data_IF_288973418814
#
_entry.id   IF_288973418814
#
_cell.length_a   1.000
_cell.length_b   1.000
_cell.length_c   1.000
_cell.angle_alpha   90.00
_cell.angle_beta   90.00
_cell.angle_gamma   90.00
#
_symmetry.space_group_name_H-M   'P 1'
#
loop_
_entity.id
_entity.type
_entity.pdbx_description
1 polymer ?
#
# COMPACT_ATOMS: atom_id res chain seq x y z
N UNK A 1 9.96 17.83 18.78
CA UNK A 1 8.82 17.87 17.80
C UNK A 1 7.78 17.31 18.48
N UNK A 2 6.71 17.64 17.80
CA UNK A 2 5.03 17.03 17.96
C UNK A 2 4.95 15.50 17.37
N UNK A 3 4.49 14.66 17.66
CA UNK A 3 4.11 12.86 17.65
C UNK A 3 2.70 12.97 17.86
N UNK A 4 2.23 11.99 17.01
CA UNK A 4 0.93 11.83 17.54
C UNK A 4 1.01 10.21 17.77
N UNK A 5 0.66 9.63 18.66
CA UNK A 5 1.04 8.57 19.33
C UNK A 5 -0.16 8.09 20.54
N UNK A 6 -0.37 6.78 20.97
CA UNK A 6 -1.21 6.28 21.54
C UNK A 6 0.11 5.31 23.18
N UNK A 7 -0.58 5.30 23.85
CA UNK A 7 0.03 4.08 25.37
C UNK A 7 -0.62 2.77 25.01
N UNK A 8 -1.74 2.51 25.05
CA UNK A 8 -2.12 1.36 25.18
C UNK A 8 -3.22 1.10 23.64
N UNK A 9 -3.31 -0.39 23.76
CA UNK A 9 -4.02 -0.30 22.24
C UNK A 9 -5.51 0.02 22.63
N UNK A 10 -6.22 0.40 21.56
CA UNK A 10 -7.61 0.62 21.79
C UNK A 10 -8.18 0.44 20.78
N UNK A 11 -9.39 0.71 20.85
CA UNK A 11 -10.83 0.48 20.05
C UNK A 11 -11.30 1.85 19.72
N UNK A 12 -11.90 1.78 18.13
CA UNK A 12 -12.44 3.44 18.28
C UNK A 12 -14.10 3.23 19.47
N UNK A 13 -14.51 2.52 19.50
CA UNK A 13 -15.79 2.56 19.95
C UNK A 13 -15.60 2.74 21.60
N UNK A 14 -14.02 2.63 22.05
CA UNK A 14 -13.56 3.37 23.60
C UNK A 14 -13.45 4.60 23.38
N UNK A 15 -13.64 5.84 22.36
CA UNK A 15 -13.60 6.87 22.06
C UNK A 15 -12.15 7.00 21.52
N UNK A 16 -11.48 8.41 21.76
CA UNK A 16 -10.29 9.12 20.72
C UNK A 16 -9.14 8.83 22.04
N UNK A 17 -8.14 7.59 21.76
CA UNK A 17 -7.14 7.49 22.86
C UNK A 17 -5.78 8.29 21.96
N UNK A 18 -5.80 8.35 20.70
CA UNK A 18 -4.52 9.62 20.69
C UNK A 18 -4.43 10.13 21.77
N UNK A 19 -2.74 10.77 21.83
CA UNK A 19 -2.55 11.89 22.70
C UNK A 19 -1.31 12.75 21.76
N UNK A 20 -1.24 13.55 22.10
CA UNK A 20 0.36 14.38 21.35
C UNK A 20 1.52 14.40 22.43
N UNK A 21 2.35 13.83 21.74
CA UNK A 21 4.07 13.48 22.60
C UNK A 21 4.49 15.01 21.78
N UNK A 22 5.86 15.24 22.95
CA UNK A 22 6.49 16.00 23.01
C UNK A 22 7.68 15.30 22.60
N UNK A 23 8.81 14.86 21.52
CA UNK A 23 10.26 14.72 21.99
C UNK A 23 11.41 15.57 21.52
N UNK A 24 12.11 15.22 21.85
CA UNK A 24 13.57 16.10 21.36
C UNK A 24 13.73 15.46 19.98
N UNK A 25 14.28 16.39 18.57
CA UNK A 25 14.73 15.84 17.47
C UNK A 25 15.51 15.09 17.34
N UNK A 26 15.39 13.69 16.88
CA UNK A 26 16.49 12.78 16.87
C UNK A 26 17.36 13.19 15.84
N UNK A 27 18.87 13.02 16.15
CA UNK A 27 20.17 13.24 15.06
C UNK A 27 20.02 11.82 14.27
N UNK A 28 20.32 11.63 12.92
CA UNK A 28 20.81 10.51 12.24
C UNK A 28 21.88 10.01 12.45
N UNK A 29 22.14 9.21 12.23
CA UNK A 29 23.87 8.48 11.82
C UNK A 29 23.76 7.07 11.25
N UNK A 30 24.95 6.62 10.83
CA UNK A 30 25.11 5.72 9.76
C UNK A 30 24.50 6.39 7.93
N UNK A 31 23.35 5.47 7.77
CA UNK A 31 22.52 5.44 7.15
C UNK A 31 21.22 6.12 6.79
N UNK A 32 21.11 6.72 8.21
CA UNK A 32 19.47 7.26 8.69
C UNK A 32 19.80 8.94 7.60
N UNK A 33 18.53 8.99 7.65
CA UNK A 33 17.76 10.07 6.80
C UNK A 33 16.72 10.63 8.18
N UNK A 34 17.31 12.21 8.20
CA UNK A 34 16.62 12.74 9.05
C UNK A 34 15.26 13.91 8.45
N UNK A 35 13.82 13.65 8.61
CA UNK A 35 13.11 13.67 7.40
C UNK A 35 12.41 14.76 8.01
N UNK A 36 11.93 15.87 7.44
CA UNK A 36 10.78 16.71 8.31
C UNK A 36 9.77 16.49 6.92
N UNK A 37 8.67 16.23 8.32
CA UNK A 37 7.54 15.48 7.23
C UNK A 37 6.45 16.66 7.03
N UNK A 38 6.02 16.39 5.53
CA UNK A 38 5.06 17.38 5.02
C UNK A 38 3.82 16.81 4.97
N UNK A 39 3.61 15.42 4.64
CA UNK A 39 2.40 15.04 4.48
C UNK A 39 2.63 13.32 4.75
N UNK A 40 1.57 13.26 5.68
CA UNK A 40 1.76 11.27 5.71
C UNK A 40 -0.09 10.53 5.03
N UNK A 41 0.05 9.42 5.00
CA UNK A 41 -0.99 9.00 4.75
C UNK A 41 -1.05 7.78 5.71
N UNK A 42 -2.46 7.33 5.73
CA UNK A 42 -2.73 6.66 7.16
C UNK A 42 -3.30 4.75 6.09
N UNK A 43 -3.21 3.96 6.56
CA UNK A 43 -3.54 2.61 5.75
C UNK A 43 -4.26 1.35 6.38
N UNK A 44 -4.66 0.62 6.03
CA UNK A 44 -5.70 -0.26 7.04
C UNK A 44 -4.05 -1.29 8.25
N UNK A 45 -3.34 -1.02 7.52
CA UNK A 45 -2.39 -1.47 8.51
C UNK A 45 -2.18 -0.59 10.15
N UNK A 46 -2.15 0.18 9.65
CA UNK A 46 -2.14 1.67 10.50
C UNK A 46 -3.39 1.30 11.83
N UNK A 47 -4.30 1.11 11.16
CA UNK A 47 -6.00 0.86 12.56
C UNK A 47 -5.68 -1.05 12.88
N UNK A 48 -5.14 -1.39 12.01
CA UNK A 48 -5.12 -3.08 12.68
C UNK A 48 -3.88 -3.02 13.92
N UNK A 49 -2.90 -2.14 13.53
CA UNK A 49 -1.50 -1.78 14.38
C UNK A 49 -1.87 -1.15 16.02
N UNK A 50 -3.06 -0.47 15.51
CA UNK A 50 -3.26 0.38 16.99
C UNK A 50 -4.12 -0.70 17.79
N UNK A 51 -4.55 -1.54 17.16
CA UNK A 51 -5.51 -2.64 18.51
C UNK A 51 -4.17 -3.91 18.98
N UNK A 52 -2.78 -3.87 18.20
CA UNK A 52 -2.18 -4.94 18.62
C UNK A 52 -1.62 -3.76 20.07
N UNK A 53 -0.72 -5.30 20.92
CA UNK A 53 -0.26 -4.76 22.27
C UNK A 53 1.14 -3.67 21.49
N UNK A 54 1.31 -3.23 22.87
CA UNK A 54 2.46 -1.56 22.41
C UNK A 54 3.46 -2.22 23.27
N UNK A 55 4.21 -2.55 22.86
CA UNK A 55 5.84 -3.34 23.72
C UNK A 55 6.72 -2.08 24.22
N UNK A 56 6.45 -0.88 23.60
CA UNK A 56 7.52 0.78 23.89
C UNK A 56 6.32 1.92 23.96
N UNK A 57 5.98 2.34 25.14
CA UNK A 57 4.84 3.26 25.08
C UNK A 57 5.60 4.84 25.21
N UNK A 58 5.24 5.47 24.39
CA UNK A 58 4.40 5.68 23.52
C UNK A 58 4.02 5.31 21.99
N UNK A 59 3.73 5.07 21.59
CA UNK A 59 3.86 3.93 20.32
C UNK A 59 3.27 5.11 19.29
N UNK A 60 3.72 5.72 18.33
CA UNK A 60 4.01 6.31 16.94
C UNK A 60 3.77 5.72 15.72
N UNK A 61 2.42 5.68 15.06
CA UNK A 61 2.23 4.89 14.01
C UNK A 61 2.30 5.92 12.22
N UNK A 62 2.03 5.46 11.81
CA UNK A 62 2.13 5.59 10.05
C UNK A 62 3.62 4.90 9.21
N UNK A 63 3.15 4.96 8.13
CA UNK A 63 4.06 4.24 7.22
C UNK A 63 4.13 5.50 6.20
N UNK A 64 2.87 5.60 5.32
CA UNK A 64 3.38 6.56 4.01
C UNK A 64 3.43 7.58 4.87
N UNK A 65 5.03 8.42 4.20
CA UNK A 65 5.68 10.29 4.06
C UNK A 65 6.31 10.65 3.23
N UNK A 66 5.67 12.27 2.75
CA UNK A 66 6.26 12.87 1.93
C UNK A 66 7.42 14.19 2.98
N UNK A 67 8.27 14.41 2.74
CA UNK A 67 9.03 15.25 3.17
C UNK A 67 10.36 15.64 2.67
N UNK A 68 11.35 16.56 3.33
CA UNK A 68 12.50 17.10 2.99
C UNK A 68 13.57 16.84 4.09
N UNK A 69 14.47 16.42 3.57
CA UNK A 69 16.07 15.51 4.04
C UNK A 69 16.24 17.04 4.75
N UNK A 70 15.81 16.83 5.82
CA UNK A 70 16.85 18.18 6.99
C UNK A 70 18.35 17.77 7.04
N UNK A 71 18.62 16.48 8.01
CA UNK A 71 20.30 16.13 7.93
C UNK A 71 20.13 14.90 7.57
N UNK A 72 21.65 14.50 7.46
CA UNK A 72 21.99 13.08 6.80
C UNK A 72 23.04 12.62 7.83
N UNK A 73 23.06 11.09 8.07
CA UNK A 73 24.26 10.34 8.68
C UNK A 73 24.78 10.13 7.66
N UNK A 74 26.47 9.67 8.59
CA UNK A 74 27.62 10.15 8.14
C UNK A 74 27.82 8.91 6.73
N UNK A 75 27.23 8.11 6.80
CA UNK A 75 27.41 7.12 5.85
C UNK A 75 26.11 7.12 4.52
N UNK A 76 25.63 8.37 4.36
CA UNK A 76 24.41 8.03 3.82
C UNK A 76 25.19 8.74 2.01
N UNK A 77 24.87 8.18 0.99
CA UNK A 77 25.43 7.83 -0.47
C UNK A 77 24.59 8.84 -1.06
N UNK A 78 23.20 8.34 -0.88
CA UNK A 78 22.25 8.30 -1.79
C UNK A 78 21.54 9.42 -2.33
N UNK A 79 21.37 10.51 -1.16
CA UNK A 79 20.73 11.40 -1.03
C UNK A 79 21.53 12.66 -0.31
N UNK A 80 21.12 13.87 -0.22
CA UNK A 80 21.95 15.14 0.12
C UNK A 80 20.67 16.03 1.09
N UNK A 81 20.88 17.11 2.24
CA UNK A 81 19.86 18.21 2.63
C UNK A 81 19.22 18.67 1.54
N UNK A 82 18.12 19.05 1.96
CA UNK A 82 17.01 19.51 0.76
C UNK A 82 16.39 18.70 -0.23
N UNK A 83 16.56 17.67 -0.63
CA UNK A 83 16.27 16.07 -1.55
C UNK A 83 14.59 16.28 -1.14
N UNK A 84 13.18 16.45 -1.47
CA UNK A 84 12.22 16.13 -1.21
C UNK A 84 11.75 14.39 -1.51
N UNK A 85 11.50 13.70 -0.74
CA UNK A 85 11.61 12.31 -0.75
C UNK A 85 10.58 11.77 -0.31
N UNK A 86 9.67 10.89 -0.57
CA UNK A 86 8.46 9.96 -0.11
C UNK A 86 9.22 8.69 0.22
N UNK A 87 8.08 7.58 0.94
CA UNK A 87 8.82 6.30 1.21
C UNK A 87 7.34 5.99 1.84
N UNK A 88 7.60 4.70 2.29
CA UNK A 88 7.09 3.90 3.38
C UNK A 88 7.89 3.14 4.59
N UNK A 89 8.06 3.72 5.77
CA UNK A 89 8.60 3.28 7.13
C UNK A 89 8.40 1.57 7.47
N UNK A 90 8.68 1.31 8.04
CA UNK A 90 9.31 0.33 9.14
C UNK A 90 8.63 -0.07 10.05
N UNK A 91 7.97 -1.44 10.69
CA UNK A 91 6.99 -1.65 11.56
C UNK A 91 7.46 -1.79 13.07
N UNK A 92 9.03 -1.67 12.60
CA UNK A 92 10.05 -2.08 14.43
C UNK A 92 10.74 -0.32 13.97
N UNK A 93 10.33 0.80 14.23
CA UNK A 93 10.93 2.16 14.20
C UNK A 93 9.25 2.78 13.88
N UNK A 94 9.67 4.08 14.98
CA UNK A 94 8.79 5.08 15.17
C UNK A 94 8.22 5.50 13.44
N UNK A 95 6.67 5.88 13.83
CA UNK A 95 5.94 5.56 12.44
C UNK A 95 6.04 7.08 11.76
N UNK A 96 5.40 7.52 10.79
CA UNK A 96 5.15 8.98 10.49
C UNK A 96 4.29 10.08 10.97
N UNK A 97 3.49 9.61 12.15
CA UNK A 97 2.94 10.78 12.57
C UNK A 97 3.16 11.56 13.31
N UNK A 98 4.48 12.01 13.26
CA UNK A 98 5.41 12.81 13.68
C UNK A 98 5.82 14.13 12.70
N UNK A 99 6.34 15.49 13.41
CA UNK A 99 7.16 16.28 12.75
C UNK A 99 8.48 15.97 11.72
N UNK A 100 9.09 15.18 12.44
CA UNK A 100 10.03 14.76 11.67
C UNK A 100 10.23 13.03 12.00
N UNK A 101 11.13 12.68 10.91
CA UNK A 101 10.85 10.91 11.17
C UNK A 101 12.71 10.78 10.75
N UNK A 102 13.33 9.75 11.47
CA UNK A 102 14.09 8.69 10.81
C UNK A 102 13.99 7.49 10.20
N UNK A 103 14.59 7.55 9.05
CA UNK A 103 14.54 6.61 7.99
C UNK A 103 16.20 6.04 6.96
N UNK A 104 15.78 5.17 7.03
CA UNK A 104 17.03 3.92 6.30
C UNK A 104 17.16 4.88 4.76
N UNK A 105 18.03 5.28 4.57
CA UNK A 105 18.15 5.83 2.81
C UNK A 105 17.75 4.47 2.01
N UNK A 106 17.55 3.18 2.44
CA UNK A 106 17.54 2.01 1.38
C UNK A 106 15.75 2.18 1.25
N UNK A 107 15.14 2.69 2.38
CA UNK A 107 13.56 2.47 2.13
C UNK A 107 12.91 3.74 1.37
N UNK A 108 13.90 4.70 0.78
CA UNK A 108 13.51 6.33 0.62
C UNK A 108 13.84 6.34 -1.25
N UNK A 109 12.96 7.13 -1.78
CA UNK A 109 12.59 7.50 -2.96
C UNK A 109 13.06 9.12 -3.23
N UNK A 110 13.18 9.96 -4.00
CA UNK A 110 13.12 11.24 -4.71
C UNK A 110 11.64 11.21 -5.33
N UNK A 111 10.75 12.10 -4.17
CA UNK A 111 9.44 12.47 -4.79
C UNK A 111 9.11 12.87 -6.38
N UNK A 112 8.15 12.25 -6.34
CA UNK A 112 7.62 12.99 -8.19
C UNK A 112 7.39 14.61 -8.27
N UNK A 113 8.32 14.71 -8.94
CA UNK A 113 8.83 16.69 -9.26
C UNK A 113 7.11 16.99 -9.48
N UNK A 114 6.52 16.78 -10.26
CA UNK A 114 5.31 16.79 -10.90
C UNK A 114 3.70 16.57 -9.88
N UNK A 115 4.08 16.56 -8.72
CA UNK A 115 3.11 15.92 -7.78
C UNK A 115 3.40 16.80 -6.61
N UNK A 116 1.78 17.83 -5.87
CA UNK A 116 1.81 17.81 -4.34
C UNK A 116 2.53 16.95 -3.18
N UNK A 117 2.77 17.09 -2.61
CA UNK A 117 3.28 16.47 -1.01
C UNK A 117 1.87 15.34 -1.54
N UNK A 118 0.80 15.81 -0.87
CA UNK A 118 -0.58 15.42 -0.55
C UNK A 118 -1.04 14.13 -1.48
N UNK A 119 -0.42 14.13 -2.71
CA UNK A 119 -0.76 13.35 -3.71
C UNK A 119 0.75 12.64 -3.96
N UNK A 120 1.48 12.87 -3.79
CA UNK A 120 2.84 12.02 -3.95
C UNK A 120 2.93 10.72 -2.72
N UNK A 121 2.18 11.33 -1.39
CA UNK A 121 2.03 10.48 -0.02
C UNK A 121 1.25 9.43 -0.17
N UNK A 122 0.49 9.25 -1.26
CA UNK A 122 -0.85 8.16 -1.66
C UNK A 122 -0.02 6.63 -2.03
N UNK A 123 1.32 6.81 -2.57
CA UNK A 123 1.71 5.93 -3.20
C UNK A 123 2.81 5.06 -2.75
N UNK A 124 3.39 5.26 -1.72
CA UNK A 124 4.98 4.31 -1.23
C UNK A 124 4.10 3.60 -0.87
N UNK A 125 3.33 3.07 0.52
CA UNK A 125 3.13 1.86 0.72
C UNK A 125 2.03 0.56 -0.31
N UNK A 126 1.57 0.99 -0.63
CA UNK A 126 0.69 0.77 -1.94
C UNK A 126 1.39 0.50 -3.13
N UNK A 127 2.18 1.19 -3.60
CA UNK A 127 2.95 0.66 -4.78
C UNK A 127 3.99 -0.17 -4.26
N UNK A 128 4.48 0.07 -3.32
CA UNK A 128 5.99 -1.18 -3.29
C UNK A 128 4.73 -2.53 -3.06
N UNK A 129 3.64 -2.68 -2.06
CA UNK A 129 2.56 -3.42 -2.15
C UNK A 129 2.55 -4.13 -3.71
N UNK A 130 1.96 -3.08 -4.55
CA UNK A 130 2.02 -3.62 -5.99
C UNK A 130 2.90 -4.16 -6.66
N UNK A 131 4.18 -3.63 -6.90
CA UNK A 131 5.03 -3.59 -7.29
C UNK A 131 5.91 -5.38 -6.75
N UNK A 132 6.30 -5.71 -5.81
CA UNK A 132 6.27 -6.95 -5.21
C UNK A 132 5.48 -7.92 -5.16
N UNK A 133 4.28 -7.51 -5.54
CA UNK A 133 3.34 -8.74 -5.88
C UNK A 133 3.68 -9.15 -7.29
N UNK A 134 3.48 -7.32 -7.86
CA UNK A 134 3.45 -8.27 -9.82
C UNK A 134 4.92 -8.50 -10.18
N UNK A 135 5.94 -8.11 -9.43
CA UNK A 135 7.22 -8.64 -9.97
C UNK A 135 8.12 -9.59 -9.42
N UNK A 136 8.17 -9.91 -8.19
CA UNK A 136 8.65 -10.33 -7.24
C UNK A 136 7.79 -11.58 -7.03
N UNK A 137 6.69 -11.80 -6.61
CA UNK A 137 5.90 -12.80 -6.64
C UNK A 137 5.22 -13.46 -8.05
N UNK A 138 4.24 -12.80 -8.83
CA UNK A 138 3.23 -13.45 -9.82
C UNK A 138 4.99 -13.47 -10.75
N UNK A 139 5.75 -12.56 -11.26
CA UNK A 139 6.93 -12.67 -11.87
C UNK A 139 6.59 -11.96 -13.30
N UNK A 140 5.63 -11.42 -13.18
CA UNK A 140 5.47 -10.55 -14.14
C UNK A 140 6.66 -9.90 -15.03
N UNK A 141 6.56 -9.92 -16.46
CA UNK A 141 7.78 -8.92 -16.98
C UNK A 141 7.96 -7.66 -17.35
N UNK A 142 8.72 -7.15 -16.90
CA UNK A 142 9.22 -5.94 -17.37
C UNK A 142 8.94 -5.38 -18.43
N UNK A 143 8.83 -6.57 -19.55
CA UNK A 143 8.74 -6.55 -21.09
C UNK A 143 7.33 -6.50 -21.63
N UNK A 144 6.13 -5.34 -21.70
CA UNK A 144 4.46 -5.63 -21.95
C UNK A 144 4.23 -6.35 -22.93
N UNK A 145 5.18 -6.60 -23.87
CA UNK A 145 4.57 -7.83 -24.45
C UNK A 145 4.84 -9.04 -24.97
N UNK A 146 5.42 -9.33 -23.77
CA UNK A 146 5.52 -10.81 -22.68
C UNK A 146 4.64 -11.10 -21.73
N UNK A 147 3.73 -10.29 -21.77
CA UNK A 147 2.67 -10.50 -20.77
C UNK A 147 1.31 -10.37 -21.54
N UNK A 148 1.36 -10.23 -23.04
CA UNK A 148 0.16 -9.95 -23.53
C UNK A 148 -0.54 -11.60 -24.22
N UNK A 149 -2.42 -11.54 -23.98
CA UNK A 149 -3.23 -12.41 -23.07
C UNK A 149 -3.13 -13.09 -21.89
N UNK A 150 -1.86 -12.11 -20.73
CA UNK A 150 -2.33 -12.91 -19.50
C UNK A 150 -3.40 -11.72 -18.88
N UNK A 151 -3.78 -12.58 -18.21
CA UNK A 151 -5.00 -11.67 -16.98
C UNK A 151 -4.48 -11.59 -15.75
N UNK A 152 -4.88 -10.33 -14.82
CA UNK A 152 -4.74 -10.31 -13.71
C UNK A 152 -6.49 -9.65 -13.20
N UNK A 153 -6.72 -10.92 -11.49
CA UNK A 153 -7.78 -10.17 -11.35
C UNK A 153 -7.61 -9.15 -9.85
N UNK A 154 -7.99 -8.71 -9.32
CA UNK A 154 -7.57 -7.72 -8.31
C UNK A 154 -9.21 -7.23 -7.70
N UNK A 155 -8.55 -8.47 -6.50
CA UNK A 155 -9.99 -8.14 -5.67
C UNK A 155 -9.98 -6.86 -4.68
N UNK A 156 -11.01 -5.69 -4.94
CA UNK A 156 -11.06 -4.72 -4.61
C UNK A 156 -9.96 -3.38 -4.89
N UNK A 157 -10.45 -3.66 -6.37
CA UNK A 157 -10.07 -2.18 -7.19
C UNK A 157 -9.76 -1.07 -7.38
N UNK A 158 -10.70 -0.25 -6.54
CA UNK A 158 -10.97 0.76 -6.28
C UNK A 158 -10.12 0.96 -4.49
N UNK A 159 -9.95 0.03 -3.93
CA UNK A 159 -9.10 0.33 -2.83
C UNK A 159 -7.50 1.17 -3.07
N UNK A 160 -6.85 1.60 -2.26
CA UNK A 160 -5.24 2.21 -2.53
C UNK A 160 -4.29 1.26 -3.01
N UNK A 161 -4.37 0.13 -2.98
CA UNK A 161 -3.42 -0.77 -3.33
C UNK A 161 -3.91 -1.35 -4.72
N UNK A 162 -5.43 -1.60 -4.72
CA UNK A 162 -5.96 -2.26 -5.86
C UNK A 162 -5.96 -0.97 -7.00
N UNK A 163 -5.84 0.03 -6.57
CA UNK A 163 -6.10 1.54 -7.70
C UNK A 163 -4.84 1.42 -8.31
N UNK A 164 -3.48 1.57 -7.25
CA UNK A 164 -2.19 1.42 -7.94
C UNK A 164 -1.43 0.37 -8.83
N UNK A 165 -2.26 -1.04 -8.23
CA UNK A 165 -1.78 -2.00 -8.97
C UNK A 165 -2.23 -2.03 -10.33
N UNK A 166 -3.70 -1.81 -10.42
CA UNK A 166 -4.36 -1.67 -11.79
C UNK A 166 -3.52 -0.73 -12.96
N UNK A 167 -3.39 0.23 -12.57
CA UNK A 167 -2.27 1.32 -13.45
C UNK A 167 -1.16 0.43 -13.87
N UNK A 168 0.02 -0.37 -12.60
CA UNK A 168 0.87 -0.72 -13.51
C UNK A 168 0.91 -1.92 -13.92
N UNK A 169 -0.51 -3.11 -13.64
CA UNK A 169 -0.50 -4.33 -14.23
C UNK A 169 -1.19 -3.87 -16.14
N UNK A 170 -1.80 -2.53 -16.05
CA UNK A 170 -2.01 -2.20 -17.42
C UNK A 170 -0.61 -1.61 -18.19
N UNK A 171 0.17 -1.11 -17.39
CA UNK A 171 1.13 -0.48 -17.88
C UNK A 171 1.93 -1.73 -18.98
N UNK A 172 2.19 -2.76 -17.63
CA UNK A 172 2.69 -3.60 -18.05
C UNK A 172 2.22 -4.92 -18.78
N UNK A 173 0.86 -4.45 -19.60
CA UNK A 173 0.31 -5.31 -20.59
C UNK A 173 -0.43 -6.38 -20.11
N UNK A 174 -1.28 -6.08 -19.25
CA UNK A 174 -1.82 -7.51 -18.14
C UNK A 174 -3.45 -6.50 -18.90
N UNK A 175 -4.16 -7.84 -18.76
CA UNK A 175 -5.70 -7.68 -19.02
C UNK A 175 -6.11 -7.56 -18.03
N UNK A 176 -6.52 -6.45 -17.32
CA UNK A 176 -6.95 -6.19 -15.73
C UNK A 176 -8.71 -6.40 -15.70
N UNK A 177 -8.39 -7.06 -14.60
CA UNK A 177 -10.15 -7.58 -14.42
C UNK A 177 -10.06 -6.70 -12.65
N UNK A 178 -11.27 -6.05 -12.33
CA UNK A 178 -11.05 -5.39 -11.01
C UNK A 178 -12.79 -5.90 -10.47
N UNK A 179 -12.92 -6.02 -8.80
CA UNK A 179 -14.14 -6.06 -7.90
C UNK A 179 -14.40 -4.77 -7.59
N UNK A 180 -15.60 -4.02 -7.92
CA UNK A 180 -16.01 -2.98 -6.86
C UNK A 180 -17.80 -2.83 -6.92
N UNK A 181 -18.13 -2.83 -6.46
CA UNK A 181 -20.00 -2.25 -6.10
C UNK A 181 -21.07 -0.74 -6.35
N UNK A 182 -19.69 -0.18 -5.66
CA UNK A 182 -20.63 1.17 -6.09
C UNK A 182 -20.86 2.15 -7.29
N UNK A 183 -21.14 2.76 -7.55
CA UNK A 183 -20.96 3.34 -9.19
C UNK A 183 -19.82 4.04 -8.74
N UNK A 184 -19.23 5.11 -7.91
CA UNK A 184 -18.26 5.87 -7.79
C UNK A 184 -17.32 5.17 -7.77
N UNK A 185 -17.19 4.00 -7.20
CA UNK A 185 -16.13 2.97 -7.21
C UNK A 185 -15.77 2.03 -8.81
N UNK A 186 -16.38 1.61 -9.21
CA UNK A 186 -16.48 1.29 -10.38
C UNK A 186 -16.00 2.27 -11.86
N UNK A 187 -16.54 3.39 -11.42
CA UNK A 187 -15.99 4.76 -12.41
C UNK A 187 -14.65 4.98 -11.81
N UNK A 188 -14.06 4.92 -10.61
CA UNK A 188 -12.70 4.91 -10.30
C UNK A 188 -11.95 3.89 -10.95
N UNK A 189 -12.16 2.52 -10.46
CA UNK A 189 -11.36 1.42 -11.11
C UNK A 189 -11.31 1.50 -12.74
N UNK A 190 -12.44 1.71 -13.23
CA UNK A 190 -12.39 2.29 -14.73
C UNK A 190 -11.26 3.32 -14.99
N UNK A 191 -11.07 4.42 -14.35
CA UNK A 191 -10.11 5.56 -14.62
C UNK A 191 -8.69 5.04 -14.34
N UNK A 192 -8.56 4.06 -12.79
CA UNK A 192 -7.63 3.48 -12.84
C UNK A 192 -6.76 3.03 -14.15
N UNK A 193 -7.76 2.62 -15.19
CA UNK A 193 -7.21 1.31 -15.96
C UNK A 193 -7.68 -0.34 -16.48
N UNK A 194 -8.79 -0.12 -15.32
CA UNK A 194 -9.65 -1.82 -15.45
C UNK A 194 -10.35 -2.06 -16.76
N UNK A 195 -10.12 -2.73 -17.24
CA UNK A 195 -10.57 -3.38 -18.93
C UNK A 195 -12.13 -3.83 -18.26
N UNK A 196 -12.05 -4.49 -16.82
CA UNK A 196 -13.38 -5.26 -16.80
C UNK A 196 -13.24 -4.70 -15.20
N UNK A 197 -14.61 -4.14 -14.95
CA UNK A 197 -15.31 -3.78 -13.42
C UNK A 197 -16.03 -5.16 -12.78
N UNK A 198 -16.11 -5.70 -12.42
CA UNK A 198 -17.21 -6.67 -11.58
C UNK A 198 -18.02 -6.37 -10.34
N UNK A 199 -19.55 -6.58 -10.08
CA UNK A 199 -19.55 -6.17 -8.64
C UNK A 199 -19.85 -7.23 -7.79
N UNK A 200 -18.94 -7.00 -7.32
CA UNK A 200 -18.59 -7.94 -6.02
C UNK A 200 -20.15 -8.21 -5.46
N UNK A 201 -21.50 -7.68 -5.04
CA UNK A 201 -22.35 -7.52 -4.24
C UNK A 201 -23.47 -8.21 -4.78
N UNK A 202 -22.58 -8.85 -6.34
CA UNK A 202 -23.88 -9.55 -7.42
C UNK A 202 -23.08 -10.99 -7.28
N UNK A 203 -23.85 -11.80 -8.08
CA UNK A 203 -23.12 -13.05 -8.11
C UNK A 203 -22.15 -13.10 -9.48
N UNK A 204 -20.50 -13.11 -8.74
CA UNK A 204 -19.47 -13.16 -9.64
C UNK A 204 -19.59 -14.46 -10.54
N UNK A 205 -20.02 -15.41 -10.34
CA UNK A 205 -19.66 -16.87 -11.03
C UNK A 205 -20.52 -16.58 -12.19
N UNK A 206 -21.63 -15.65 -12.29
CA UNK A 206 -22.85 -15.39 -13.48
C UNK A 206 -21.52 -13.96 -14.10
N UNK A 207 -21.49 -13.28 -13.49
CA UNK A 207 -20.39 -12.05 -14.37
C UNK A 207 -19.14 -12.60 -15.13
N UNK A 208 -18.65 -13.88 -14.52
CA UNK A 208 -17.57 -14.53 -14.90
C UNK A 208 -17.81 -14.78 -16.06
N UNK A 209 -19.00 -15.47 -16.54
CA UNK A 209 -20.00 -16.15 -17.64
C UNK A 209 -20.17 -15.23 -18.59
N UNK A 210 -21.12 -14.18 -18.04
CA UNK A 210 -21.37 -13.22 -18.97
C UNK A 210 -19.90 -12.13 -19.71
N UNK A 211 -18.97 -12.47 -18.88
CA UNK A 211 -18.22 -11.96 -19.83
C UNK A 211 -16.40 -12.72 -20.28
N UNK A 212 -17.23 -13.55 -20.45
CA UNK A 212 -16.56 -15.03 -21.11
C UNK A 212 -14.90 -15.13 -20.64
N UNK A 213 -15.29 -15.00 -19.07
CA UNK A 213 -13.82 -15.32 -18.21
C UNK A 213 -14.13 -16.84 -17.66
N UNK A 214 -13.32 -17.52 -18.43
CA UNK A 214 -13.10 -19.00 -17.98
C UNK A 214 -12.24 -18.92 -16.39
N UNK A 215 -10.73 -18.61 -16.78
CA UNK A 215 -10.22 -18.46 -15.70
C UNK A 215 -8.80 -17.11 -15.86
N UNK A 216 -8.56 -16.63 -15.22
CA UNK A 216 -7.27 -16.03 -15.07
C UNK A 216 -5.99 -16.28 -14.60
N UNK A 217 -4.97 -15.87 -14.89
CA UNK A 217 -3.31 -16.36 -14.80
C UNK A 217 -3.25 -15.81 -13.35
N UNK A 218 -3.14 -14.50 -13.02
CA UNK A 218 -3.15 -14.27 -11.40
C UNK A 218 -4.52 -13.60 -10.83
N UNK A 219 -4.27 -13.83 -9.52
CA UNK A 219 -5.20 -12.87 -9.05
C UNK A 219 -4.37 -12.61 -7.31
N UNK A 220 -5.00 -11.11 -7.11
CA UNK A 220 -4.31 -9.65 -6.26
C UNK A 220 -5.50 -10.06 -4.97
N UNK A 221 -5.59 -10.63 -4.20
CA UNK A 221 -6.72 -10.43 -2.93
C UNK A 221 -6.17 -9.06 -2.12
N UNK A 222 -6.31 -8.07 -2.47
CA UNK A 222 -6.48 -6.58 -1.61
C UNK A 222 -7.51 -6.38 -0.76
N UNK A 223 -8.58 -7.29 -0.39
CA UNK A 223 -9.65 -7.43 0.66
C UNK A 223 -9.71 -8.67 1.93
N UNK A 224 -10.94 -8.97 2.16
CA UNK A 224 -10.99 -10.05 2.99
C UNK A 224 -10.94 -11.99 2.22
N UNK A 225 -9.88 -12.30 2.09
CA UNK A 225 -8.78 -13.20 2.25
C UNK A 225 -9.76 -14.53 1.86
N UNK A 226 -10.55 -15.09 3.29
CA UNK A 226 -11.28 -16.15 3.87
C UNK A 226 -12.68 -15.73 2.99
N UNK A 227 -13.33 -15.00 2.40
CA UNK A 227 -14.54 -14.76 1.67
C UNK A 227 -14.47 -15.24 -0.01
N UNK A 228 -13.18 -14.63 -0.07
CA UNK A 228 -12.69 -15.13 -1.30
C UNK A 228 -12.17 -16.23 -1.66
N UNK A 229 -11.63 -17.26 -0.50
CA UNK A 229 -10.71 -18.26 -0.83
C UNK A 229 -11.11 -19.10 -1.84
N UNK A 230 -12.69 -19.54 -2.17
CA UNK A 230 -13.12 -20.74 -2.84
C UNK A 230 -13.40 -20.27 -4.30
N UNK A 231 -13.57 -18.73 -4.14
CA UNK A 231 -13.40 -18.31 -5.83
C UNK A 231 -12.50 -18.01 -6.28
N UNK A 232 -11.39 -17.60 -5.73
CA UNK A 232 -9.95 -17.73 -6.37
C UNK A 232 -9.28 -18.69 -6.61
N UNK A 233 -9.50 -20.24 -5.96
CA UNK A 233 -9.38 -21.49 -6.05
C UNK A 233 -9.90 -21.72 -7.22
N UNK A 234 -11.18 -21.70 -7.97
CA UNK A 234 -11.91 -22.10 -9.06
C UNK A 234 -11.73 -21.45 -10.28
N UNK A 235 -11.29 -20.05 -9.79
CA UNK A 235 -10.78 -19.31 -10.95
C UNK A 235 -9.64 -18.84 -11.51
N UNK A 236 -8.74 -19.01 -10.51
CA UNK A 236 -7.24 -19.06 -10.81
C UNK A 236 -6.99 -20.69 -12.24
N UNK A 237 -6.27 -20.11 -13.36
CA UNK A 237 -5.71 -20.93 -14.13
C UNK A 237 -4.90 -22.17 -13.65
N UNK A 238 -4.65 -23.66 -14.19
CA UNK A 238 -3.71 -24.31 -13.92
C UNK A 238 -1.96 -23.12 -14.14
N UNK A 239 -1.34 -23.88 -13.32
CA UNK A 239 -0.27 -22.98 -12.41
C UNK A 239 -0.19 -21.23 -12.54
N UNK A 240 -1.01 -21.11 -12.18
CA UNK A 240 -1.73 -19.59 -11.97
C UNK A 240 -1.20 -19.54 -10.65
N UNK A 241 -1.36 -18.05 -10.62
CA UNK A 241 -0.70 -17.57 -8.91
C UNK A 241 -2.04 -16.89 -8.42
N UNK A 242 -1.64 -17.02 -7.19
CA UNK A 242 -2.75 -16.41 -6.04
C UNK A 242 -1.76 -15.50 -4.94
N UNK A 243 -2.16 -14.03 -4.93
CA UNK A 243 -1.57 -13.64 -3.54
C UNK A 243 -2.26 -12.61 -2.72
N UNK A 244 -2.17 -12.60 -1.62
CA UNK A 244 -3.16 -11.89 -0.94
C UNK A 244 -2.09 -11.19 0.65
N UNK A 245 -2.90 -10.05 0.52
CA UNK A 245 -2.49 -9.01 1.55
C UNK A 245 -3.15 -8.87 3.00
N UNK A 246 -4.01 -9.63 3.32
CA UNK A 246 -4.83 -10.09 4.15
C UNK A 246 -5.00 -11.34 4.89
N UNK A 247 -4.57 -11.22 6.07
CA UNK A 247 -4.30 -12.57 6.10
C UNK A 247 -5.43 -13.98 6.57
N UNK A 248 -5.41 -15.11 6.92
CA UNK A 248 -6.59 -15.85 6.92
C UNK A 248 -7.18 -15.39 8.46
N UNK A 249 -8.30 -15.68 8.81
CA UNK A 249 -8.89 -15.90 10.01
C UNK A 249 -9.38 -17.15 10.72
N UNK A 250 -9.46 -17.90 9.31
CA UNK A 250 -9.86 -19.41 9.59
C UNK A 250 -9.14 -19.80 8.91
N UNK A 251 -9.33 -21.43 9.05
CA UNK A 251 -8.21 -22.43 8.60
C UNK A 251 -8.95 -22.49 6.78
N UNK A 252 -7.98 -22.87 6.06
CA UNK A 252 -8.51 -23.03 4.76
C UNK A 252 -7.66 -24.31 4.36
N UNK A 253 -8.17 -25.23 3.28
CA UNK A 253 -7.81 -26.49 2.56
C UNK A 253 -6.81 -25.98 1.36
N UNK A 254 -5.48 -25.78 1.64
CA UNK A 254 -4.19 -25.63 0.55
C UNK A 254 -4.21 -26.66 -0.55
N UNK A 255 -4.74 -28.21 0.01
CA UNK A 255 -4.73 -29.15 -1.24
C UNK A 255 -5.94 -28.89 -2.45
N UNK A 256 -6.84 -28.06 -2.06
CA UNK A 256 -7.76 -27.56 -3.12
C UNK A 256 -6.96 -26.77 -4.55
N UNK A 257 -5.64 -26.26 -4.22
CA UNK A 257 -4.82 -25.87 -5.49
C UNK A 257 -3.60 -26.90 -5.98
N UNK A 258 -3.84 -28.11 -5.26
CA UNK A 258 -2.73 -29.10 -5.76
C UNK A 258 -3.04 -29.61 -7.08
N UNK A 259 -4.47 -29.73 -7.41
CA UNK A 259 -4.54 -30.48 -9.29
C UNK A 259 -4.36 -28.98 -9.93
N UNK A 260 -4.30 -27.95 -9.70
CA UNK A 260 -3.83 -26.98 -10.28
C UNK A 260 -2.58 -26.35 -10.82
N UNK A 261 -1.41 -26.75 -9.62
CA UNK A 261 -0.30 -26.92 -9.25
C UNK A 261 -0.65 -25.13 -9.09
N UNK A 262 -1.01 -24.08 -8.36
CA UNK A 262 -0.98 -23.17 -8.15
C UNK A 262 0.01 -22.23 -6.75
N UNK A 263 0.36 -21.73 -7.02
CA UNK A 263 0.88 -20.57 -6.06
C UNK A 263 0.32 -19.72 -5.44
N UNK A 264 0.05 -20.19 -4.26
CA UNK A 264 -0.24 -19.02 -3.01
C UNK A 264 0.84 -18.82 -2.31
N UNK A 265 0.41 -17.49 -2.62
CA UNK A 265 1.89 -16.31 -1.29
C UNK A 265 0.84 -15.36 -0.31
N UNK A 266 1.25 -15.21 1.10
CA UNK A 266 1.14 -14.26 1.40
C UNK A 266 2.13 -12.81 1.29
N UNK A 267 1.71 -11.86 0.62
CA UNK A 267 2.44 -10.50 0.44
C UNK A 267 2.54 -9.80 1.67
N UNK A 268 3.55 -9.53 2.06
CA UNK A 268 3.64 -8.18 2.89
C UNK A 268 5.07 -7.39 2.63
N UNK A 269 4.59 -6.46 2.07
CA UNK A 269 5.59 -5.27 2.29
C UNK A 269 6.93 -5.01 2.95
N UNK A 270 6.00 -5.12 4.04
CA UNK A 270 7.27 -5.08 5.35
C UNK A 270 8.34 -6.12 5.43
N UNK A 271 8.15 -7.08 4.64
CA UNK A 271 9.03 -8.15 4.54
C UNK A 271 10.63 -7.79 5.01
N UNK A 272 10.95 -6.89 4.18
CA UNK A 272 12.27 -6.24 3.51
C UNK A 272 12.79 -5.88 4.76
N UNK A 273 12.01 -4.65 5.14
CA UNK A 273 12.53 -3.61 6.40
C UNK A 273 12.45 -4.13 7.68
N UNK A 274 11.39 -5.29 7.80
CA UNK A 274 11.28 -6.17 9.26
C UNK A 274 12.94 -6.60 9.80
N UNK A 275 13.27 -7.71 8.28
CA UNK A 275 13.93 -8.60 8.39
C UNK A 275 15.52 -8.36 7.76
N UNK A 276 15.66 -6.92 7.66
CA UNK A 276 16.62 -6.43 6.88
C UNK A 276 17.25 -7.50 5.95
N UNK A 277 16.69 -8.03 4.98
CA UNK A 277 17.07 -8.77 4.14
C UNK A 277 18.26 -8.01 3.10
N UNK A 278 18.88 -9.00 2.52
CA UNK A 278 20.06 -8.68 1.19
C UNK A 278 19.89 -7.58 0.41
N UNK A 279 18.57 -7.71 0.12
CA UNK A 279 17.78 -7.07 -1.06
C UNK A 279 16.90 -5.92 -0.75
N UNK A 280 16.76 -5.44 0.70
CA UNK A 280 16.54 -4.10 0.92
C UNK A 280 16.18 -2.99 0.80
N UNK A 281 17.13 -2.75 -0.51
CA UNK A 281 17.29 -1.57 -1.56
C UNK A 281 16.67 -1.31 -2.99
N UNK A 282 15.32 -2.94 -2.96
CA UNK A 282 14.58 -3.18 -3.86
C UNK A 282 13.53 -1.31 -3.40
N UNK A 283 13.24 -1.49 -2.11
CA UNK A 283 12.35 -0.52 -2.11
C UNK A 283 12.66 0.63 -3.01
N UNK A 284 13.98 1.40 -2.22
CA UNK A 284 14.45 2.27 -3.44
C UNK A 284 14.33 2.25 -4.62
N UNK A 285 14.47 1.36 -5.50
CA UNK A 285 14.43 1.20 -6.71
C UNK A 285 13.14 1.07 -7.09
N UNK A 286 11.94 -0.22 -6.49
CA UNK A 286 10.28 0.62 -6.68
C UNK A 286 9.77 1.57 -6.26
N UNK A 287 10.43 2.48 -5.66
CA UNK A 287 9.60 3.74 -5.03
C UNK A 287 10.75 5.12 -6.42
N UNK A 288 11.37 5.14 -6.64
CA UNK A 288 12.27 5.78 -7.88
C UNK A 288 11.75 5.03 -9.14
N UNK A 289 11.25 4.10 -9.23
CA UNK A 289 10.48 3.69 -10.96
C UNK A 289 9.46 3.99 -10.52
N UNK A 290 8.66 4.21 -9.70
CA UNK A 290 7.26 4.36 -9.63
C UNK A 290 7.07 6.05 -9.43
N UNK A 291 8.00 6.79 -9.24
CA UNK A 291 8.32 8.08 -9.27
C UNK A 291 8.73 8.70 -10.63
N UNK A 292 9.51 7.72 -11.33
CA UNK A 292 9.82 8.11 -12.95
C UNK A 292 8.13 7.58 -13.34
N UNK A 293 7.43 7.06 -13.07
CA UNK A 293 6.30 6.26 -14.16
C UNK A 293 5.19 7.58 -14.31
N UNK A 294 5.15 8.29 -12.71
CA UNK A 294 4.40 9.20 -12.76
C UNK A 294 4.63 10.67 -13.19
N UNK A 295 5.96 10.74 -13.23
CA UNK A 295 6.64 12.10 -13.90
C UNK A 295 6.11 12.03 -15.62
N UNK A 296 6.56 10.77 -16.20
CA UNK A 296 6.07 9.92 -17.18
C UNK A 296 4.70 10.20 -17.80
N UNK A 297 3.93 10.48 -16.42
CA UNK A 297 2.36 10.40 -17.01
C UNK A 297 1.48 9.24 -16.80
N UNK A 298 2.37 8.03 -16.95
CA UNK A 298 2.05 6.56 -16.83
C UNK A 298 0.96 6.50 -15.35
N UNK A 299 1.67 7.07 -14.44
CA UNK A 299 0.83 6.65 -13.18
C UNK A 299 0.26 7.58 -13.03
N UNK A 300 -0.97 7.44 -11.76
CA UNK A 300 -1.31 9.26 -11.22
C UNK A 300 -1.48 8.63 -10.01
N UNK A 301 -1.57 10.04 -8.81
CA UNK A 301 -1.61 9.56 -7.52
C UNK A 301 -3.12 8.98 -7.45
N UNK A 302 -3.06 8.42 -6.26
CA UNK A 302 -4.69 7.88 -5.61
C UNK A 302 -5.21 8.63 -4.81
N UNK A 303 -4.60 9.35 -4.12
CA UNK A 303 -5.38 10.44 -3.18
C UNK A 303 -6.68 11.32 -3.42
N UNK A 304 -7.87 11.01 -3.05
CA UNK A 304 -9.07 11.28 -2.60
C UNK A 304 -9.60 12.05 -1.70
N UNK A 305 -8.76 12.33 -0.70
CA UNK A 305 -9.43 13.02 0.62
C UNK A 305 -7.99 13.07 0.77
N UNK A 306 -7.88 14.88 1.37
CA UNK A 306 -6.91 15.32 2.49
C UNK A 306 -7.51 15.81 3.80
N UNK A 307 -7.01 15.69 4.92
CA UNK A 307 -7.12 16.24 6.14
C UNK A 307 -5.67 17.05 6.09
N UNK A 308 -6.52 18.39 6.79
CA UNK A 308 -5.47 19.50 7.25
C UNK A 308 -5.02 19.57 8.37
N UNK A 309 -3.65 19.31 9.24
CA UNK A 309 -3.12 19.51 10.25
C UNK A 309 -3.26 18.26 10.72
N UNK A 310 -2.08 17.85 11.09
CA UNK A 310 -1.50 16.79 12.18
C UNK A 310 -2.20 16.81 13.38
N UNK A 311 -2.97 16.49 13.93
CA UNK A 311 -3.58 16.63 15.28
C UNK A 311 -4.38 15.60 16.12
N UNK A 312 -4.15 14.97 16.98
CA UNK A 312 -5.39 14.00 17.82
C UNK A 312 -6.63 13.43 16.99
N UNK A 313 -7.45 14.64 16.92
CA UNK A 313 -8.25 14.59 16.03
C UNK A 313 -8.52 14.22 14.45
N UNK A 314 -7.98 14.92 13.95
CA UNK A 314 -7.46 14.42 12.34
C UNK A 314 -6.94 12.89 12.35
N UNK A 315 -5.83 12.78 13.42
CA UNK A 315 -5.92 11.14 13.30
C UNK A 315 -7.18 10.01 13.64
N UNK A 316 -7.79 10.20 14.57
CA UNK A 316 -8.63 9.49 15.10
C UNK A 316 -10.01 9.68 13.97
N UNK A 317 -9.90 10.41 12.97
CA UNK A 317 -11.09 10.99 12.22
C UNK A 317 -10.49 10.36 11.00
N UNK A 318 -9.46 10.63 10.91
CA UNK A 318 -8.69 9.33 9.88
C UNK A 318 -8.61 7.89 9.77
N UNK A 319 -8.47 7.60 10.92
CA UNK A 319 -8.75 6.29 11.16
C UNK A 319 -10.16 5.26 11.57
N UNK A 320 -11.77 6.42 11.66
CA UNK A 320 -12.74 5.89 11.24
C UNK A 320 -13.35 5.73 10.38
N UNK A 321 -12.91 7.31 9.00
CA UNK A 321 -12.60 7.11 8.45
C UNK A 321 -12.65 5.48 7.65
N UNK A 322 -11.26 4.98 7.31
CA UNK A 322 -10.96 3.83 6.98
C UNK A 322 -11.57 2.41 7.32
N UNK A 323 -11.90 2.33 8.26
CA UNK A 323 -12.82 1.59 9.58
C UNK A 323 -14.05 1.61 9.07
N UNK A 324 -14.54 2.27 8.00
CA UNK A 324 -16.16 2.73 8.06
C UNK A 324 -16.34 1.61 6.89
N UNK A 325 -14.70 0.70 5.90
CA UNK A 325 -14.77 0.45 4.48
C UNK A 325 -15.14 1.25 3.43
N UNK A 326 -15.71 2.40 3.65
CA UNK A 326 -15.88 3.41 3.12
C UNK A 326 -15.22 4.05 1.67
N UNK A 327 -14.08 4.12 2.13
CA UNK A 327 -12.77 4.59 1.17
C UNK A 327 -12.46 4.10 -0.57
N UNK A 328 -12.44 5.15 -1.42
CA UNK A 328 -11.91 4.93 -2.49
C UNK A 328 -10.22 5.25 -2.71
N UNK A 329 -9.98 4.50 -3.30
CA UNK A 329 -8.20 5.20 -3.16
C UNK A 329 -7.47 5.81 -1.79
N UNK A 330 -6.78 6.99 -1.53
CA UNK A 330 -6.19 7.18 -0.29
C UNK A 330 -6.39 8.65 0.37
N UNK A 331 -6.22 7.80 1.98
CA UNK A 331 -6.76 9.60 2.57
C UNK A 331 -5.43 9.80 3.11
N UNK A 332 -4.80 11.22 2.85
CA UNK A 332 -3.79 11.77 3.31
C UNK A 332 -3.59 12.95 4.71
N UNK A 333 -3.08 12.96 5.47
CA UNK A 333 -3.24 14.19 6.43
C UNK A 333 -1.76 15.23 5.82
N UNK A 334 -2.16 16.54 5.82
CA UNK A 334 -1.06 17.15 5.09
C UNK A 334 -0.61 18.03 6.82
N UNK A 335 0.30 18.20 6.66
CA UNK A 335 0.80 18.65 8.06
C UNK A 335 0.74 19.95 8.24
N UNK A 336 0.47 21.16 7.20
CA UNK A 336 0.45 22.05 7.06
C UNK A 336 -0.72 22.98 7.43
#
# INVERSE_FOLDING_TARGET
MKAIGFKSPFQLDEGNCFEEFNFDIPHPSGHELLVKVQSISVNPVDTKQRTMPVDKAPRVLGFDAVGVIEKIGDQVSMFQEGDVVFYSGSPNQNGSNEEYQLIEEYLVAKAPKNLKSEQATSLPLTGLTAYETLFDVFGISKNPSENKGKSLLIINGAGGVGSIATQIAKFYGLKVITTASREDTIKWSINMGADIVLNHRKDLRQQFKDNHIEGVDYIFCTFDTDKYYEMMVNLVKPRGHIATIVAFNSQQDLNLLKSKSVTFTHEFMFSRPLHHTDDVIKHHEYLKNIAEKVEQGYYQPTTTRVINGLSVDSLYEAHQILESHSMIGKLVINLK
#
